data_IF_194478072159
#
_entry.id   IF_194478072159
#
_cell.length_a   1.000
_cell.length_b   1.000
_cell.length_c   1.000
_cell.angle_alpha   90.00
_cell.angle_beta   90.00
_cell.angle_gamma   90.00
#
_symmetry.space_group_name_H-M   'P 1'
#
loop_
_entity.id
_entity.type
_entity.pdbx_description
1 polymer ?
#
# COMPACT_ATOMS: atom_id res chain seq x y z
N UNK A 1 49.06 -17.38 23.99
CA UNK A 1 50.78 -16.50 23.32
C UNK A 1 49.94 -16.00 22.41
N UNK A 2 49.79 -14.17 22.68
CA UNK A 2 49.89 -13.44 21.59
C UNK A 2 49.66 -14.12 20.02
N UNK A 3 49.01 -13.37 18.73
CA UNK A 3 49.30 -11.75 18.92
C UNK A 3 48.21 -11.58 17.83
N UNK A 4 47.76 -10.34 17.67
CA UNK A 4 46.99 -9.35 17.50
C UNK A 4 47.59 -8.88 15.76
N UNK A 5 46.15 -9.45 14.74
CA UNK A 5 46.59 -7.81 13.81
C UNK A 5 45.72 -7.59 13.11
N UNK A 6 45.20 -6.58 13.28
CA UNK A 6 44.64 -5.17 12.61
C UNK A 6 45.02 -4.84 10.83
N UNK A 7 44.58 -5.21 9.96
CA UNK A 7 44.48 -3.43 8.95
C UNK A 7 43.75 -4.05 7.58
N UNK A 8 43.25 -2.94 7.10
CA UNK A 8 42.83 -2.07 5.97
C UNK A 8 41.94 -3.38 5.00
N UNK A 9 40.90 -1.96 5.11
CA UNK A 9 39.96 -2.13 3.87
C UNK A 9 40.59 -1.47 2.76
N UNK A 10 39.61 -1.83 0.94
CA UNK A 10 39.93 -0.31 0.35
C UNK A 10 38.13 0.10 -0.13
N UNK A 11 38.38 1.16 -0.01
CA UNK A 11 37.58 2.23 -0.76
C UNK A 11 37.48 2.39 -1.58
N UNK A 12 36.42 1.82 -3.17
CA UNK A 12 36.12 2.82 -4.09
C UNK A 12 34.54 2.72 -4.32
N UNK A 13 33.64 3.49 -4.08
CA UNK A 13 33.57 4.86 -4.75
C UNK A 13 32.42 4.96 -5.84
N UNK A 14 31.26 5.24 -6.03
CA UNK A 14 30.59 6.39 -6.86
C UNK A 14 29.16 4.92 -7.48
N UNK A 15 28.36 6.04 -7.53
CA UNK A 15 28.27 7.79 -7.24
C UNK A 15 26.55 7.77 -7.77
N UNK A 16 25.71 8.63 -7.03
CA UNK A 16 24.82 9.89 -7.03
C UNK A 16 23.21 8.89 -6.81
N UNK A 17 22.34 9.52 -6.37
CA UNK A 17 21.41 10.41 -6.39
C UNK A 17 21.21 11.29 -5.33
N UNK A 18 21.04 12.21 -5.01
CA UNK A 18 21.02 12.88 -3.77
C UNK A 18 19.29 13.95 -3.50
N UNK A 19 19.09 13.77 -2.69
CA UNK A 19 18.13 14.36 -2.54
C UNK A 19 17.91 15.17 -0.64
N UNK A 20 18.10 16.47 -0.81
CA UNK A 20 18.21 17.33 0.11
C UNK A 20 17.68 17.24 1.59
N UNK A 21 18.05 17.19 2.69
CA UNK A 21 18.35 17.75 3.89
C UNK A 21 18.01 19.19 3.76
N UNK A 22 16.95 19.63 4.27
CA UNK A 22 16.37 20.95 5.13
C UNK A 22 16.77 21.15 6.52
N UNK A 23 18.02 21.32 6.73
CA UNK A 23 18.12 21.80 8.71
C UNK A 23 17.80 23.51 8.28
N UNK A 24 17.14 24.29 9.75
CA UNK A 24 16.88 25.15 9.90
C UNK A 24 17.12 25.61 11.27
N UNK A 25 18.39 25.79 11.49
CA UNK A 25 19.03 26.26 12.64
C UNK A 25 19.40 27.56 12.61
N UNK A 26 18.96 28.45 13.74
CA UNK A 26 19.71 30.02 14.09
C UNK A 26 18.95 30.80 13.57
N UNK A 27 17.81 32.25 14.28
CA UNK A 27 18.69 32.85 15.40
C UNK A 27 18.04 33.65 16.52
N UNK A 28 18.41 33.83 17.41
CA UNK A 28 17.69 34.47 18.92
C UNK A 28 17.83 36.03 18.27
N UNK A 29 16.59 36.55 19.15
CA UNK A 29 16.26 37.97 19.58
C UNK A 29 15.94 39.47 18.85
N UNK A 30 14.80 39.97 19.30
CA UNK A 30 14.36 41.06 20.05
C UNK A 30 13.17 41.11 20.77
N UNK A 31 13.35 41.80 21.62
CA UNK A 31 12.19 42.07 22.56
C UNK A 31 10.82 42.73 21.53
N UNK A 32 9.20 41.72 22.23
CA UNK A 32 8.40 43.13 21.77
C UNK A 32 6.84 42.17 22.16
N UNK A 33 6.78 42.62 23.29
CA UNK A 33 4.71 42.49 23.97
C UNK A 33 4.04 42.72 22.67
N UNK A 34 2.99 41.88 22.72
CA UNK A 34 1.65 42.42 22.85
C UNK A 34 0.96 40.53 22.16
N UNK A 35 0.26 39.98 22.91
CA UNK A 35 -1.43 39.58 22.56
C UNK A 35 -1.23 38.98 21.90
N UNK A 36 -1.64 37.14 22.54
CA UNK A 36 -2.62 36.58 22.54
C UNK A 36 -3.38 36.78 20.94
N UNK A 37 -3.16 35.74 20.01
CA UNK A 37 -4.41 35.65 19.01
C UNK A 37 -3.68 34.24 18.27
N UNK A 38 -4.48 32.96 18.15
CA UNK A 38 -4.77 31.83 17.97
C UNK A 38 -3.22 31.44 16.79
N UNK A 39 -2.36 30.62 17.11
CA UNK A 39 -1.48 30.27 16.04
C UNK A 39 -1.98 29.42 15.09
N UNK A 40 -2.58 29.82 14.38
CA UNK A 40 -3.20 29.49 13.02
C UNK A 40 -2.07 28.71 12.24
N UNK A 41 -2.38 27.14 12.60
CA UNK A 41 -0.86 26.64 11.98
C UNK A 41 -1.38 26.31 10.20
N UNK A 42 -1.31 27.04 9.54
CA UNK A 42 -1.49 26.79 8.27
C UNK A 42 -0.35 27.00 7.78
N UNK A 43 -0.16 25.99 7.56
CA UNK A 43 0.91 24.97 6.98
C UNK A 43 1.25 25.50 5.17
N UNK A 44 2.40 25.54 4.98
CA UNK A 44 2.39 25.63 2.86
C UNK A 44 0.76 25.59 2.40
N UNK A 45 0.10 26.22 2.00
CA UNK A 45 -1.31 26.31 1.33
C UNK A 45 -0.64 25.00 -0.01
N UNK A 46 -0.36 24.36 0.20
CA UNK A 46 -0.14 23.30 -1.18
C UNK A 46 -1.26 23.36 -2.03
N UNK A 47 -1.05 23.36 -3.42
CA UNK A 47 -2.29 23.39 -4.41
C UNK A 47 -2.52 21.81 -5.02
N UNK A 48 -3.49 21.29 -4.41
CA UNK A 48 -3.96 20.08 -4.63
C UNK A 48 -4.58 19.83 -5.86
N UNK A 49 -4.49 18.84 -7.00
CA UNK A 49 -5.04 18.94 -8.16
C UNK A 49 -6.18 18.14 -7.62
N UNK A 50 -7.67 17.89 -8.42
CA UNK A 50 -8.50 17.09 -8.35
C UNK A 50 -7.90 15.85 -9.45
N UNK A 51 -8.26 14.68 -9.34
CA UNK A 51 -7.66 13.66 -9.89
C UNK A 51 -8.54 12.54 -9.54
N UNK A 52 -8.64 11.47 -10.58
CA UNK A 52 -9.28 10.36 -9.97
C UNK A 52 -7.72 8.72 -10.09
N UNK A 53 -8.04 8.08 -10.06
CA UNK A 53 -7.33 7.29 -9.54
C UNK A 53 -6.87 6.48 -10.88
N UNK A 54 -7.82 6.45 -12.33
CA UNK A 54 -7.67 6.45 -13.37
C UNK A 54 -6.46 7.63 -14.45
N UNK A 55 -6.57 8.52 -14.14
CA UNK A 55 -6.08 9.58 -14.31
C UNK A 55 -4.49 9.49 -13.75
N UNK A 56 -4.13 8.65 -12.64
CA UNK A 56 -2.91 8.63 -11.67
C UNK A 56 -2.30 7.67 -13.26
N UNK A 57 -3.10 6.63 -12.80
CA UNK A 57 -2.73 5.05 -13.97
C UNK A 57 -2.65 5.08 -15.15
N UNK A 58 -2.78 6.52 -15.49
CA UNK A 58 -2.47 6.37 -17.25
C UNK A 58 -1.68 7.54 -17.54
N UNK A 59 -1.15 8.37 -16.67
CA UNK A 59 -0.23 9.25 -16.32
C UNK A 59 1.19 8.79 -16.90
N UNK A 60 2.37 9.19 -17.47
CA UNK A 60 3.60 8.90 -18.24
C UNK A 60 4.16 9.08 -17.02
N UNK A 61 4.06 9.38 -16.18
CA UNK A 61 4.85 9.93 -14.96
C UNK A 61 5.48 10.95 -14.56
N UNK A 62 5.60 11.87 -15.85
CA UNK A 62 5.96 12.96 -15.84
C UNK A 62 5.24 14.21 -16.19
N UNK A 63 3.94 13.57 -16.25
CA UNK A 63 2.35 14.38 -16.43
C UNK A 63 2.07 15.32 -14.92
N UNK A 64 0.45 16.11 -15.43
CA UNK A 64 -0.14 16.91 -14.12
C UNK A 64 -0.52 15.69 -13.00
N UNK A 65 -0.42 14.31 -13.04
CA UNK A 65 -0.58 13.05 -12.00
C UNK A 65 0.71 12.36 -11.97
N UNK A 66 1.60 12.46 -12.13
CA UNK A 66 2.82 11.62 -12.50
C UNK A 66 3.27 11.70 -10.92
N UNK A 67 4.83 11.42 -10.68
CA UNK A 67 5.37 10.90 -9.93
C UNK A 67 5.92 12.42 -8.83
N UNK A 68 5.51 12.45 -7.99
CA UNK A 68 5.68 13.60 -6.53
C UNK A 68 4.71 14.78 -7.34
N UNK A 69 3.84 14.45 -7.95
CA UNK A 69 2.46 15.63 -7.62
C UNK A 69 1.61 15.61 -6.47
N UNK A 70 1.11 16.56 -6.40
CA UNK A 70 0.08 16.66 -5.43
C UNK A 70 -1.53 16.47 -5.91
N UNK A 71 -2.52 15.65 -5.62
CA UNK A 71 -3.86 15.44 -5.70
C UNK A 71 -4.36 15.05 -4.62
N UNK A 72 -6.08 15.85 -5.50
CA UNK A 72 -6.97 15.46 -4.24
C UNK A 72 -7.95 14.39 -5.08
N UNK A 73 -7.97 13.32 -4.16
CA UNK A 73 -8.93 11.88 -4.33
C UNK A 73 -10.16 12.31 -3.18
N UNK A 74 -11.28 12.31 -4.40
CA UNK A 74 -12.66 12.77 -3.49
C UNK A 74 -13.51 11.77 -3.47
N UNK A 75 -14.01 11.35 -2.54
CA UNK A 75 -15.32 9.90 -2.70
C UNK A 75 -14.54 8.86 -2.60
N UNK A 76 -13.28 8.29 -2.66
CA UNK A 76 -12.92 6.97 -2.62
C UNK A 76 -13.36 6.55 -1.70
N UNK A 77 -13.58 4.60 -1.55
CA UNK A 77 -13.93 3.83 -0.85
C UNK A 77 -12.80 3.23 -0.10
N UNK A 78 -12.41 3.03 1.19
CA UNK A 78 -11.88 2.51 1.97
C UNK A 78 -12.12 0.91 1.70
N UNK A 79 -11.63 -0.23 0.66
CA UNK A 79 -11.95 -1.70 0.51
C UNK A 79 -11.05 -2.47 1.03
N UNK A 80 -9.49 -2.17 1.88
CA UNK A 80 -8.98 -3.21 3.07
C UNK A 80 -9.33 -2.17 4.50
N UNK A 81 -8.71 -3.36 5.39
CA UNK A 81 -8.03 -2.65 6.91
C UNK A 81 -7.32 -1.76 6.30
N UNK A 82 -6.54 -0.86 7.66
CA UNK A 82 -5.44 -0.32 7.41
C UNK A 82 -4.34 -1.20 7.65
N UNK A 83 -3.43 -1.34 7.50
CA UNK A 83 -2.50 -2.35 7.71
C UNK A 83 -0.86 -1.55 7.78
N UNK A 84 -0.05 -2.09 8.13
CA UNK A 84 1.42 -1.79 8.89
C UNK A 84 2.56 -2.67 8.22
N UNK A 85 3.36 -1.81 7.70
CA UNK A 85 5.11 -2.86 8.00
C UNK A 85 6.26 -1.94 8.19
N UNK A 86 7.29 -2.29 8.11
CA UNK A 86 8.66 -1.57 8.82
C UNK A 86 9.06 -1.21 7.13
N UNK A 87 9.22 -0.20 7.12
CA UNK A 87 10.06 0.52 5.52
C UNK A 87 11.47 0.08 5.78
N UNK A 88 12.32 -1.11 5.23
CA UNK A 88 13.52 -1.24 5.62
C UNK A 88 14.37 -0.48 4.96
N UNK A 89 14.25 0.40 4.33
CA UNK A 89 15.23 1.72 3.46
C UNK A 89 15.56 2.72 4.97
N UNK A 90 14.63 2.84 5.85
CA UNK A 90 14.30 4.24 6.96
C UNK A 90 13.73 3.65 8.60
N UNK A 91 13.36 2.50 8.69
CA UNK A 91 13.61 1.77 9.58
C UNK A 91 12.18 2.70 10.18
N UNK A 92 11.35 3.17 9.57
CA UNK A 92 9.80 3.79 9.91
C UNK A 92 9.17 3.01 9.62
N UNK A 93 7.84 3.02 10.54
CA UNK A 93 6.58 2.36 10.45
C UNK A 93 5.81 2.75 9.03
N UNK A 94 4.92 2.06 8.25
CA UNK A 94 4.37 3.05 7.32
C UNK A 94 2.88 1.96 7.48
N UNK A 95 1.93 2.76 7.61
CA UNK A 95 0.87 2.25 7.90
C UNK A 95 0.01 2.35 5.99
N UNK A 96 -0.82 1.47 5.59
CA UNK A 96 -1.45 1.59 4.48
C UNK A 96 -2.86 1.14 4.27
N UNK A 97 -3.97 0.95 2.92
CA UNK A 97 -4.71 0.62 2.84
C UNK A 97 -5.19 0.51 1.21
N UNK A 98 -5.69 0.16 0.71
CA UNK A 98 -6.75 0.29 -0.32
C UNK A 98 -7.63 0.89 -0.34
N UNK A 99 -7.63 1.92 -1.56
CA UNK A 99 -8.86 2.49 -1.89
C UNK A 99 -9.31 2.40 -3.37
N UNK A 100 -10.72 2.82 -3.41
CA UNK A 100 -11.36 2.23 -4.64
C UNK A 100 -12.40 3.59 -4.88
N UNK A 101 -12.57 4.25 -6.49
CA UNK A 101 -13.41 5.11 -7.29
C UNK A 101 -14.35 4.06 -7.42
N UNK A 102 -15.40 4.82 -6.30
CA UNK A 102 -16.86 4.09 -7.01
C UNK A 102 -17.75 4.70 -8.35
N UNK A 103 -17.02 5.52 -8.44
CA UNK A 103 -17.32 5.96 -9.78
C UNK A 103 -16.74 6.15 -10.75
N UNK A 104 -15.73 5.14 -10.96
CA UNK A 104 -14.73 4.42 -12.10
C UNK A 104 -15.15 3.82 -12.65
N UNK A 105 -15.68 4.50 -13.80
CA UNK A 105 -15.69 3.18 -15.54
C UNK A 105 -14.60 3.07 -16.10
N UNK A 106 -13.33 2.97 -16.07
CA UNK A 106 -12.55 2.83 -16.64
C UNK A 106 -11.10 2.30 -15.86
N UNK A 107 -11.20 1.25 -16.09
CA UNK A 107 -9.96 0.62 -15.51
C UNK A 107 -8.52 1.62 -15.44
N UNK A 108 -7.25 1.00 -14.01
CA UNK A 108 -7.53 0.71 -12.95
C UNK A 108 -8.06 2.06 -12.12
N UNK A 109 -9.16 1.37 -11.13
CA UNK A 109 -10.14 2.25 -10.40
C UNK A 109 -9.46 1.70 -8.77
N UNK A 110 -8.72 1.51 -8.69
CA UNK A 110 -8.07 1.29 -6.91
C UNK A 110 -6.50 1.56 -6.83
N UNK A 111 -6.54 1.98 -6.03
CA UNK A 111 -5.13 2.13 -5.79
C UNK A 111 -4.43 2.40 -4.27
N UNK A 112 -3.23 1.68 -3.98
CA UNK A 112 -3.33 1.81 -2.27
C UNK A 112 -2.70 3.40 -1.97
N UNK A 113 -3.29 3.62 -0.41
CA UNK A 113 -2.64 5.10 0.16
C UNK A 113 -1.72 4.19 1.02
N UNK A 114 -0.67 5.44 1.40
CA UNK A 114 0.44 5.30 2.40
C UNK A 114 0.60 6.44 3.12
N UNK A 115 0.27 6.44 5.10
CA UNK A 115 0.92 7.53 5.57
C UNK A 115 2.15 6.68 6.34
N UNK A 116 2.79 7.90 7.19
CA UNK A 116 4.19 7.32 7.95
C UNK A 116 3.57 7.68 9.39
N UNK A 117 3.78 6.29 10.17
CA UNK A 117 4.04 6.67 11.26
C UNK A 117 5.41 6.98 12.09
N UNK A 118 5.24 6.45 13.41
CA UNK A 118 6.66 6.33 13.77
C UNK A 118 7.81 5.99 13.54
N UNK A 119 9.32 5.92 13.85
CA UNK A 119 10.06 5.03 13.80
C UNK A 119 9.93 3.73 14.27
N UNK A 120 10.20 2.74 13.65
CA UNK A 120 10.51 1.37 14.24
C UNK A 120 10.94 1.53 15.75
N UNK A 121 10.84 -0.31 16.62
CA UNK A 121 11.44 0.40 17.92
C UNK A 121 12.80 -0.14 17.94
N UNK A 122 12.62 -0.86 17.05
CA UNK A 122 14.36 -1.82 17.10
C UNK A 122 14.52 -1.87 15.67
N UNK A 123 15.90 -2.59 15.07
CA UNK A 123 16.52 -2.75 13.59
C UNK A 123 16.01 -3.73 13.09
N UNK A 124 15.75 -4.63 13.44
CA UNK A 124 14.72 -5.99 13.18
C UNK A 124 13.51 -6.15 13.18
N UNK A 125 12.92 -5.30 13.66
CA UNK A 125 11.24 -5.17 14.27
C UNK A 125 10.42 -5.27 12.58
N UNK A 126 9.28 -6.02 12.50
CA UNK A 126 8.09 -6.09 11.32
C UNK A 126 7.03 -5.49 11.56
N UNK A 127 6.40 -5.46 10.78
CA UNK A 127 4.93 -4.83 10.47
C UNK A 127 4.08 -5.22 12.29
N UNK A 128 4.25 -5.86 12.72
CA UNK A 128 3.66 -6.74 13.78
C UNK A 128 3.92 -5.66 15.05
N UNK A 129 5.42 -5.24 15.41
CA UNK A 129 6.05 -4.62 16.12
C UNK A 129 5.50 -3.17 16.19
N UNK A 130 5.19 -2.56 14.68
CA UNK A 130 4.45 -1.27 15.15
C UNK A 130 3.63 -1.10 15.47
N UNK A 131 3.37 0.23 16.11
CA UNK A 131 2.40 0.51 17.27
C UNK A 131 0.30 0.21 16.05
N UNK A 132 -0.34 0.17 16.87
CA UNK A 132 -1.55 -0.15 15.87
C UNK A 132 -1.82 1.40 15.45
N UNK A 133 -2.63 1.23 14.38
CA UNK A 133 -3.19 2.92 13.68
C UNK A 133 -3.63 4.10 14.37
N UNK A 134 -4.42 3.28 15.86
CA UNK A 134 -4.74 4.50 16.80
C UNK A 134 -4.19 4.73 17.86
N UNK A 135 -2.91 4.16 18.15
CA UNK A 135 -1.82 4.50 19.01
C UNK A 135 -0.35 4.87 18.06
N UNK A 136 -0.41 5.08 16.61
CA UNK A 136 1.10 5.16 16.03
C UNK A 136 0.65 6.90 15.78
N UNK A 137 -0.34 7.63 15.57
CA UNK A 137 -0.57 9.07 15.47
C UNK A 137 -0.22 9.16 13.86
N UNK A 138 -0.70 7.84 12.88
CA UNK A 138 -0.51 8.63 11.72
C UNK A 138 -2.16 8.86 11.33
N UNK A 139 -1.89 9.46 10.31
CA UNK A 139 -3.09 10.03 9.36
C UNK A 139 -4.57 8.54 9.06
N UNK A 140 -3.81 7.58 8.97
CA UNK A 140 -4.96 6.80 9.08
C UNK A 140 -5.48 6.27 10.03
N UNK A 141 -5.04 7.11 11.26
CA UNK A 141 -5.52 6.08 12.17
C UNK A 141 -7.00 6.27 13.02
N UNK A 142 -7.96 6.76 12.01
CA UNK A 142 -9.60 6.77 12.12
C UNK A 142 -10.24 6.12 10.91
N UNK A 143 -9.58 6.06 9.92
CA UNK A 143 -10.05 5.40 8.84
C UNK A 143 -10.56 3.89 9.02
N UNK A 144 -11.71 3.68 8.39
CA UNK A 144 -12.07 1.67 8.61
C UNK A 144 -12.38 1.41 6.92
N UNK A 145 -12.41 0.54 7.05
CA UNK A 145 -12.91 -0.05 5.73
C UNK A 145 -14.21 0.50 5.14
N UNK A 146 -14.87 0.70 4.41
CA UNK A 146 -15.83 0.81 3.62
C UNK A 146 -16.13 2.26 4.23
N UNK A 147 -15.18 3.13 4.69
CA UNK A 147 -15.43 4.74 4.90
C UNK A 147 -15.38 4.87 3.48
N UNK A 148 -16.11 6.16 3.25
CA UNK A 148 -15.99 7.02 2.19
C UNK A 148 -14.82 8.27 2.34
N UNK A 149 -13.61 8.76 1.89
CA UNK A 149 -12.67 9.49 2.15
C UNK A 149 -12.57 10.57 1.31
N UNK A 150 -11.56 11.22 1.14
CA UNK A 150 -11.41 12.55 0.74
C UNK A 150 -10.14 12.18 1.28
N UNK A 151 -8.74 12.42 0.16
CA UNK A 151 -7.61 12.32 0.38
C UNK A 151 -6.39 13.11 -0.58
N UNK A 152 -5.86 13.98 0.43
CA UNK A 152 -5.06 15.13 -0.17
C UNK A 152 -3.30 14.36 0.15
N UNK A 153 -3.05 14.24 -0.92
CA UNK A 153 -1.70 13.39 -1.11
C UNK A 153 -0.48 13.47 -2.02
N UNK A 154 0.64 13.25 -2.02
CA UNK A 154 1.49 13.35 -2.83
C UNK A 154 1.81 12.06 -4.17
N UNK A 155 1.48 11.76 -4.84
CA UNK A 155 1.71 10.74 -5.59
C UNK A 155 3.13 9.90 -5.69
N UNK A 156 3.39 8.93 -5.32
CA UNK A 156 4.69 8.22 -5.84
C UNK A 156 4.46 6.65 -6.30
N UNK A 157 5.63 6.82 -7.31
CA UNK A 157 5.41 5.61 -8.28
C UNK A 157 6.59 4.57 -7.75
N UNK A 158 6.43 3.35 -7.02
CA UNK A 158 7.11 2.19 -6.72
C UNK A 158 7.90 1.45 -7.82
N UNK A 159 8.89 1.41 -8.18
CA UNK A 159 9.28 0.02 -9.22
C UNK A 159 9.68 -0.89 -8.09
N UNK A 160 9.15 -2.14 -8.97
CA UNK A 160 9.53 -3.25 -8.45
C UNK A 160 11.45 -3.59 -8.10
N UNK A 161 11.62 -4.55 -7.02
CA UNK A 161 13.03 -4.01 -6.57
C UNK A 161 13.55 -5.79 -7.47
N UNK A 162 12.85 -6.61 -7.71
CA UNK A 162 13.20 -7.33 -8.97
C UNK A 162 13.43 -7.27 -10.13
N UNK A 163 14.54 -7.99 -10.64
CA UNK A 163 14.73 -7.97 -12.19
C UNK A 163 13.95 -8.52 -12.83
N UNK A 164 12.84 -7.77 -14.17
CA UNK A 164 13.72 -6.73 -14.65
C UNK A 164 13.12 -4.96 -13.91
N UNK A 165 12.35 -5.06 -13.36
CA UNK A 165 12.09 -3.80 -12.71
C UNK A 165 10.99 -2.83 -13.70
N UNK A 166 10.16 -3.91 -14.53
CA UNK A 166 9.24 -3.71 -15.21
C UNK A 166 7.60 -3.15 -14.45
N UNK A 167 7.75 -3.56 -13.33
CA UNK A 167 6.13 -3.44 -12.67
C UNK A 167 6.61 -2.31 -11.88
N UNK A 168 5.38 -1.50 -11.66
CA UNK A 168 5.26 0.15 -11.15
C UNK A 168 3.99 0.04 -10.78
N UNK A 169 3.94 0.06 -8.92
CA UNK A 169 3.00 0.45 -8.47
C UNK A 169 2.50 2.07 -8.14
N UNK A 170 1.43 2.18 -8.23
CA UNK A 170 0.86 3.64 -7.97
C UNK A 170 0.48 3.78 -6.44
N UNK A 171 1.22 4.62 -5.77
CA UNK A 171 0.62 5.30 -4.73
C UNK A 171 0.40 6.46 -4.31
N UNK A 172 -0.56 6.71 -3.14
CA UNK A 172 -0.74 8.29 -2.41
C UNK A 172 -0.53 7.93 -1.12
N UNK A 173 0.97 9.26 -1.16
CA UNK A 173 1.66 9.18 0.21
C UNK A 173 0.15 10.35 1.15
N UNK A 174 -0.57 10.34 2.04
CA UNK A 174 -1.40 10.94 3.02
C UNK A 174 -0.45 12.04 3.60
N UNK A 175 -1.20 13.57 2.96
CA UNK A 175 -0.73 14.60 3.58
C UNK A 175 -2.25 15.16 4.52
N UNK A 176 -2.77 14.93 4.07
CA UNK A 176 -4.47 14.91 4.97
C UNK A 176 -5.31 14.22 4.03
N UNK A 177 -6.42 13.76 5.43
CA UNK A 177 -7.67 12.87 4.96
C UNK A 177 -8.84 12.97 5.72
N UNK A 178 -9.60 13.26 5.10
CA UNK A 178 -11.22 13.14 5.67
C UNK A 178 -12.31 11.96 5.19
N UNK A 179 -12.69 11.93 6.43
CA UNK A 179 -13.56 10.87 6.55
C UNK A 179 -15.43 11.46 6.01
N UNK A 180 -15.86 11.00 5.03
CA UNK A 180 -16.54 11.57 4.43
C UNK A 180 -18.39 10.64 4.99
N UNK A 181 -19.46 11.51 4.61
CA UNK A 181 -20.81 10.82 4.76
C UNK A 181 -20.55 9.35 4.18
N UNK A 182 -20.90 8.19 4.48
CA UNK A 182 -21.00 6.79 3.67
C UNK A 182 -22.31 6.97 2.44
N UNK A 183 -22.18 7.12 1.31
CA UNK A 183 -22.95 7.16 0.34
C UNK A 183 -22.56 6.46 -0.76
N UNK A 184 -21.26 6.01 -1.02
CA UNK A 184 -21.06 5.29 -1.67
C UNK A 184 -20.23 3.64 -1.05
N UNK A 185 -20.34 2.64 -1.84
CA UNK A 185 -19.92 1.29 -1.46
C UNK A 185 -19.19 0.76 -2.45
N UNK A 186 -18.29 -0.14 -2.15
CA UNK A 186 -17.90 -1.24 -3.47
C UNK A 186 -18.13 -2.11 -3.10
N UNK A 187 -18.98 -3.73 -4.34
CA UNK A 187 -18.82 -4.26 -4.46
C UNK A 187 -17.71 -5.03 -5.10
N UNK A 188 -17.36 -6.33 -5.26
CA UNK A 188 -15.83 -7.16 -5.30
C UNK A 188 -16.61 -6.95 -6.44
N UNK A 189 -15.50 -6.66 -8.16
CA UNK A 189 -15.67 -7.60 -8.94
C UNK A 189 -15.18 -8.84 -8.85
N UNK A 190 -16.09 -9.65 -9.90
CA UNK A 190 -16.32 -10.90 -9.69
C UNK A 190 -15.53 -11.29 -11.16
N UNK A 191 -14.45 -12.05 -11.12
CA UNK A 191 -13.78 -13.02 -11.91
C UNK A 191 -13.82 -14.10 -11.89
N UNK A 192 -14.57 -14.80 -12.74
CA UNK A 192 -15.00 -16.11 -13.32
C UNK A 192 -14.35 -17.22 -13.97
N UNK A 193 -13.29 -16.54 -14.90
CA UNK A 193 -12.54 -17.24 -15.57
C UNK A 193 -11.69 -17.39 -15.42
N UNK A 194 -11.38 -19.14 -14.94
CA UNK A 194 -9.88 -19.21 -14.50
C UNK A 194 -9.10 -19.56 -15.18
N UNK A 195 -9.14 -19.15 -16.63
CA UNK A 195 -7.84 -18.96 -17.61
C UNK A 195 -7.35 -17.13 -16.97
N UNK A 196 -7.93 -16.40 -16.19
CA UNK A 196 -7.60 -15.60 -16.07
C UNK A 196 -6.72 -15.07 -14.54
N UNK A 197 -6.65 -16.11 -14.35
CA UNK A 197 -6.32 -16.22 -12.70
C UNK A 197 -4.53 -16.37 -12.84
N UNK A 198 -4.34 -17.14 -14.18
CA UNK A 198 -2.73 -16.44 -14.24
C UNK A 198 -1.86 -15.59 -14.64
N UNK A 199 -3.42 -14.33 -14.78
CA UNK A 199 -2.71 -13.13 -14.26
C UNK A 199 -2.24 -12.60 -13.02
N UNK A 200 -2.52 -13.16 -12.00
CA UNK A 200 -2.42 -12.73 -10.78
C UNK A 200 -1.18 -13.46 -10.04
N UNK A 201 -0.88 -13.45 -11.02
CA UNK A 201 1.04 -14.27 -10.25
C UNK A 201 2.23 -13.76 -10.01
N UNK A 202 2.95 -13.48 -8.83
CA UNK A 202 3.85 -12.54 -8.40
C UNK A 202 4.65 -12.64 -9.78
N UNK A 203 5.51 -11.20 -10.23
CA UNK A 203 6.25 -10.97 -11.15
C UNK A 203 6.08 -11.30 -13.08
N UNK A 204 4.83 -12.91 -12.84
CA UNK A 204 4.88 -13.37 -14.36
C UNK A 204 3.35 -12.84 -15.21
N UNK A 205 2.21 -12.56 -14.26
CA UNK A 205 1.22 -11.83 -15.17
C UNK A 205 1.14 -11.01 -15.89
N UNK A 206 0.38 -10.50 -16.97
CA UNK A 206 0.85 -9.53 -17.91
C UNK A 206 -0.21 -8.89 -17.95
N UNK A 207 -1.48 -8.42 -17.28
CA UNK A 207 -2.51 -7.90 -17.48
C UNK A 207 -3.13 -7.74 -16.09
N UNK A 208 -2.61 -7.94 -15.18
CA UNK A 208 -2.94 -7.54 -13.77
C UNK A 208 -3.07 -6.11 -13.00
N UNK A 209 -2.48 -5.17 -13.94
CA UNK A 209 -2.58 -4.10 -13.66
C UNK A 209 -3.62 -3.26 -14.44
N UNK A 210 -4.46 -3.61 -14.54
CA UNK A 210 -5.89 -3.26 -15.27
C UNK A 210 -6.87 -3.44 -13.75
N UNK A 211 -6.39 -4.14 -13.17
CA UNK A 211 -6.87 -4.17 -12.10
C UNK A 211 -6.27 -3.72 -10.75
N UNK A 212 -5.53 -2.91 -10.68
CA UNK A 212 -4.55 -2.19 -9.70
C UNK A 212 -5.44 -1.39 -9.06
N UNK A 213 -4.62 -1.97 -7.42
CA UNK A 213 -5.83 -1.49 -6.02
C UNK A 213 -7.58 -2.27 -6.12
N UNK A 214 -8.02 -2.79 -7.07
CA UNK A 214 -9.20 -3.10 -7.46
C UNK A 214 -9.69 -4.40 -6.81
N UNK A 215 -10.98 -4.15 -5.59
CA UNK A 215 -11.38 -5.74 -4.88
C UNK A 215 -11.90 -6.28 -6.07
N UNK A 216 -11.65 -7.18 -5.83
CA UNK A 216 -11.70 -7.98 -6.86
C UNK A 216 -12.34 -9.60 -6.18
N UNK A 217 -13.10 -10.55 -6.21
CA UNK A 217 -13.39 -12.06 -5.97
C UNK A 217 -13.41 -12.95 -7.37
N UNK A 218 -12.02 -14.00 -6.27
CA UNK A 218 -12.42 -15.16 -7.66
C UNK A 218 -12.94 -16.52 -7.15
N UNK A 219 -13.98 -16.57 -8.41
CA UNK A 219 -14.90 -17.40 -8.11
C UNK A 219 -15.22 -18.11 -9.38
N UNK A 220 -14.71 -19.28 -9.81
CA UNK A 220 -14.69 -20.16 -10.78
C UNK A 220 -16.27 -20.57 -11.57
N UNK A 221 -16.24 -20.64 -12.71
CA UNK A 221 -17.70 -20.99 -12.87
C UNK A 221 -17.49 -22.18 -13.07
N UNK A 222 -16.98 -23.01 -12.88
CA UNK A 222 -17.26 -24.52 -12.74
C UNK A 222 -15.49 -24.93 -11.85
N UNK A 223 -15.80 -25.35 -10.43
CA UNK A 223 -15.06 -26.53 -9.46
C UNK A 223 -15.07 -25.06 -8.25
N UNK A 224 -13.80 -25.57 -7.57
CA UNK A 224 -13.38 -24.57 -6.62
C UNK A 224 -11.68 -24.24 -6.64
N UNK A 225 -11.45 -23.53 -5.97
CA UNK A 225 -10.12 -22.35 -5.86
C UNK A 225 -9.54 -23.89 -4.74
N UNK A 226 -8.68 -24.52 -4.63
CA UNK A 226 -7.69 -24.96 -3.94
C UNK A 226 -6.70 -24.61 -3.71
N UNK A 227 -5.95 -24.41 -2.36
CA UNK A 227 -4.95 -24.11 -1.80
C UNK A 227 -3.83 -24.95 -2.54
N UNK A 228 -2.50 -24.87 -3.08
CA UNK A 228 -1.78 -25.92 -3.08
C UNK A 228 -0.52 -25.25 -3.16
N UNK A 229 -0.04 -24.35 -2.40
CA UNK A 229 1.21 -24.19 -1.61
C UNK A 229 0.69 -22.89 -0.48
N UNK A 230 1.63 -23.18 1.11
CA UNK A 230 1.45 -22.12 1.67
C UNK A 230 3.15 -22.28 2.39
N UNK A 231 3.62 -20.83 2.29
CA UNK A 231 5.16 -20.05 2.65
C UNK A 231 5.21 -19.07 3.76
N UNK A 232 6.05 -18.82 3.75
CA UNK A 232 6.48 -17.35 4.41
C UNK A 232 6.01 -15.92 3.55
N UNK A 233 5.79 -16.24 2.15
CA UNK A 233 5.05 -15.08 1.66
C UNK A 233 3.56 -15.60 1.22
N UNK A 234 2.87 -16.24 1.46
CA UNK A 234 1.62 -16.62 1.76
C UNK A 234 1.08 -17.74 0.96
N UNK A 235 0.21 -18.04 0.08
CA UNK A 235 -0.43 -19.06 -0.73
C UNK A 235 -0.71 -18.71 -1.72
N UNK A 236 -0.39 -19.67 -2.71
CA UNK A 236 -1.08 -20.15 -3.94
C UNK A 236 -2.57 -21.31 -4.04
N UNK A 237 -2.90 -20.53 -4.99
CA UNK A 237 -4.46 -21.32 -5.60
C UNK A 237 -4.85 -22.20 -6.83
N UNK A 238 -5.10 -23.32 -7.04
CA UNK A 238 -5.46 -23.61 -8.40
C UNK A 238 -6.76 -23.60 -8.87
N UNK A 239 -7.67 -23.32 -10.01
CA UNK A 239 -6.88 -23.20 -11.12
C UNK A 239 -6.13 -21.93 -11.18
N UNK A 240 -5.09 -22.16 -12.20
CA UNK A 240 -4.28 -20.69 -12.48
C UNK A 240 -3.24 -20.66 -11.76
N UNK A 241 -2.87 -20.98 -10.45
CA UNK A 241 -1.65 -20.66 -9.84
C UNK A 241 -1.86 -19.29 -9.30
N UNK A 242 -2.73 -18.73 -8.70
CA UNK A 242 -2.59 -16.82 -8.78
C UNK A 242 -1.96 -17.17 -7.02
N UNK A 243 -0.99 -15.94 -7.06
CA UNK A 243 -0.30 -15.93 -5.59
C UNK A 243 -1.41 -14.73 -4.68
N UNK A 244 -1.41 -15.54 -3.38
CA UNK A 244 -2.31 -14.43 -2.52
C UNK A 244 -1.15 -14.53 -1.31
N UNK A 245 -0.92 -13.30 -1.00
CA UNK A 245 0.56 -12.54 -0.43
C UNK A 245 0.00 -12.27 0.60
N UNK A 246 1.32 -11.97 1.94
CA UNK A 246 1.13 -12.18 2.96
C UNK A 246 2.52 -10.77 3.34
N UNK A 247 2.49 -9.86 2.17
CA UNK A 247 3.61 -8.99 1.66
C UNK A 247 4.04 -8.25 2.72
N UNK A 248 3.32 -7.85 3.59
CA UNK A 248 3.67 -7.01 4.74
C UNK A 248 3.95 -8.00 6.43
N UNK A 249 5.25 -8.78 6.14
CA UNK A 249 5.67 -9.21 7.30
C UNK A 249 4.80 -10.42 8.21
N UNK A 250 4.26 -11.39 7.71
CA UNK A 250 3.38 -12.44 8.25
C UNK A 250 2.14 -11.88 9.58
N UNK A 251 2.26 -10.61 9.04
CA UNK A 251 0.85 -10.20 9.93
C UNK A 251 -0.36 -9.64 8.78
N UNK A 252 -0.29 -9.97 7.64
CA UNK A 252 -1.63 -10.10 6.84
C UNK A 252 -2.76 -11.49 6.81
N UNK A 253 -3.06 -11.52 8.10
CA UNK A 253 -4.07 -12.53 8.93
C UNK A 253 -5.30 -11.99 8.35
N UNK A 254 -6.21 -11.99 7.72
CA UNK A 254 -7.44 -11.58 7.73
C UNK A 254 -7.99 -11.47 8.70
N UNK A 255 -9.04 -10.71 9.25
CA UNK A 255 -9.41 -10.26 10.36
C UNK A 255 -10.21 -11.06 10.93
N UNK A 256 -10.16 -12.02 12.01
CA UNK A 256 -10.84 -13.25 12.49
C UNK A 256 -10.22 -14.93 11.87
N UNK A 257 -9.54 -14.99 11.41
CA UNK A 257 -8.71 -15.98 11.28
C UNK A 257 -7.69 -16.93 12.74
N UNK A 258 -7.83 -17.74 12.78
CA UNK A 258 -7.00 -18.70 13.93
C UNK A 258 -6.17 -19.06 13.18
N UNK A 259 -5.95 -19.30 11.66
CA UNK A 259 -4.79 -19.91 10.76
C UNK A 259 -5.16 -19.61 9.15
N UNK A 260 -4.25 -19.35 8.20
CA UNK A 260 -4.28 -19.32 7.26
C UNK A 260 -5.04 -20.73 6.61
N UNK A 261 -5.45 -20.78 5.03
CA UNK A 261 -5.80 -21.91 4.66
C UNK A 261 -4.46 -23.01 4.77
N UNK A 262 -5.15 -23.74 5.17
CA UNK A 262 -3.89 -25.15 5.07
C UNK A 262 -3.86 -25.62 3.11
N UNK A 263 -2.98 -26.28 3.03
CA UNK A 263 -2.95 -27.20 1.60
C UNK A 263 -3.85 -27.81 1.43
N UNK A 264 -4.30 -28.25 0.07
CA UNK A 264 -5.77 -28.76 -0.50
C UNK A 264 -7.15 -28.34 0.46
N UNK A 265 -6.86 -27.24 1.06
CA UNK A 265 -8.18 -26.68 1.74
C UNK A 265 -8.88 -25.96 0.19
N UNK A 266 -10.23 -26.00 0.17
CA UNK A 266 -10.96 -25.85 -1.08
C UNK A 266 -12.11 -24.62 -0.83
N UNK A 267 -12.52 -23.89 -1.60
CA UNK A 267 -13.32 -22.18 -1.79
C UNK A 267 -13.92 -22.33 -2.86
N UNK A 268 -15.44 -22.00 -2.68
CA UNK A 268 -16.07 -21.21 -3.77
C UNK A 268 -15.48 -20.04 -4.85
N UNK A 269 -15.06 -18.94 -3.44
CA UNK A 269 -14.51 -17.77 -3.98
C UNK A 269 -13.39 -17.44 -3.05
N UNK A 270 -12.45 -16.36 -3.02
CA UNK A 270 -11.85 -15.91 -2.45
C UNK A 270 -12.35 -14.61 -2.91
N UNK A 271 -11.93 -13.22 -1.91
CA UNK A 271 -11.93 -11.96 -2.28
C UNK A 271 -10.65 -11.34 -1.69
N UNK A 272 -9.93 -10.24 -2.69
CA UNK A 272 -8.53 -10.09 -2.80
C UNK A 272 -8.80 -8.46 -3.19
N UNK A 273 -7.20 -7.84 -2.70
CA UNK A 273 -7.39 -6.50 -3.44
C UNK A 273 -5.89 -7.12 -4.75
N UNK A 274 -6.07 -6.30 -6.25
CA UNK A 274 -5.01 -6.71 -6.22
C UNK A 274 -3.81 -5.40 -6.45
N UNK A 275 -2.74 -6.30 -5.54
CA UNK A 275 -1.63 -5.45 -5.48
C UNK A 275 -0.16 -5.53 -6.67
N UNK A 276 0.00 -4.17 -7.34
CA UNK A 276 0.86 -4.12 -8.08
C UNK A 276 2.42 -4.47 -7.91
N UNK A 277 2.45 -4.05 -6.35
CA UNK A 277 3.76 -3.81 -5.73
C UNK A 277 5.36 -5.24 -6.18
N UNK A 278 4.48 -6.38 -6.76
CA UNK A 278 5.11 -7.60 -7.33
C UNK A 278 4.47 -8.11 -8.49
N UNK A 279 3.78 -7.91 -9.40
CA UNK A 279 3.19 -7.51 -10.35
C UNK A 279 1.82 -8.64 -10.09
N UNK A 280 1.00 -8.00 -9.48
CA UNK A 280 -0.63 -9.07 -9.69
C UNK A 280 -0.82 -9.49 -8.72
N UNK A 281 0.06 -10.00 -7.62
CA UNK A 281 -0.49 -10.35 -6.19
C UNK A 281 -1.60 -10.47 -5.72
N UNK A 282 -2.46 -11.31 -5.15
CA UNK A 282 -3.79 -10.70 -4.45
C UNK A 282 -3.56 -10.48 -2.61
N UNK A 283 -4.05 -9.89 -1.95
CA UNK A 283 -4.23 -9.47 -0.76
C UNK A 283 -5.59 -9.93 -0.02
N UNK A 284 -5.74 -10.99 0.65
CA UNK A 284 -7.15 -11.75 0.63
C UNK A 284 -7.68 -10.46 2.14
N UNK A 285 -8.75 -9.68 1.50
CA UNK A 285 -9.24 -8.84 2.35
C UNK A 285 -9.60 -9.37 3.89
N UNK A 286 -10.24 -9.96 4.56
CA UNK A 286 -11.30 -10.99 5.72
C UNK A 286 -11.24 -12.40 5.28
N UNK A 287 -11.95 -12.66 6.26
CA UNK A 287 -11.87 -14.04 6.57
C UNK A 287 -12.53 -14.64 6.17
N UNK A 288 -13.99 -13.83 6.13
CA UNK A 288 -15.40 -13.70 5.43
C UNK A 288 -15.43 -13.87 3.86
N UNK A 289 -14.57 -13.45 3.18
CA UNK A 289 -14.14 -13.59 2.10
C UNK A 289 -14.06 -14.41 1.22
N UNK A 290 -13.55 -15.73 2.31
CA UNK A 290 -13.25 -17.28 2.11
C UNK A 290 -14.70 -17.51 1.92
N UNK A 291 -15.16 -18.53 1.05
CA UNK A 291 -16.46 -19.09 0.73
C UNK A 291 -16.75 -20.74 0.73
N UNK A 292 -16.15 -21.57 1.58
CA UNK A 292 -15.92 -22.78 1.39
C UNK A 292 -17.49 -23.55 0.40
#
# INVERSE_FOLDING_TARGET
MITDKQLLRPCHAGRWLALAALLSAGACNSDGMMTDTQMDMAGPMYEYKPATINQIASDPGNGPYGNAQRVLLDRVVAVTKVDRYVNSANQQCRYQMWVQDPACTSPPCGMVIKAIGPMAPFANASGSDCPTKTTSGTLLADVSKDDNLRIRGKVVFEVDSTQPMTVVEHQLFVEQIEVLSPDAKITPLVLSDSAMYSQFVTHLGMTWNKYEGMYVTLQPSTGMLQVTAFDSSGFTTNPGGSTWGDTFDSDYYPSGAATFPTVGSMWKSISGVVSTRHGGELMPTRNKDFVP
#
